data_IF_280630889003
#
_entry.id   IF_280630889003
#
_cell.length_a   1.000
_cell.length_b   1.000
_cell.length_c   1.000
_cell.angle_alpha   90.00
_cell.angle_beta   90.00
_cell.angle_gamma   90.00
#
_symmetry.space_group_name_H-M   'P 1'
#
loop_
_entity.id
_entity.type
_entity.pdbx_description
1 polymer ?
#
# COMPACT_ATOMS: atom_id res chain seq x y z
N UNK A 1 -10.27 -4.32 5.71
CA UNK A 1 -9.59 -3.59 4.59
C UNK A 1 -8.28 -3.60 5.32
N UNK A 2 -7.00 -3.63 4.70
CA UNK A 2 -5.64 -3.54 5.42
C UNK A 2 -5.73 -1.77 5.38
N UNK A 3 -4.86 -1.49 6.57
CA UNK A 3 -4.10 0.15 6.26
C UNK A 3 -3.89 1.00 5.42
N UNK A 4 -3.22 -0.41 4.13
CA UNK A 4 -3.12 0.65 2.76
C UNK A 4 -4.05 0.78 2.32
N UNK A 5 -4.88 -0.35 2.16
CA UNK A 5 -6.27 -0.13 1.58
C UNK A 5 -7.27 0.86 1.62
N UNK A 6 -7.04 1.37 3.16
CA UNK A 6 -7.73 2.43 4.14
C UNK A 6 -7.06 3.83 3.35
N UNK A 7 -5.87 3.51 3.06
CA UNK A 7 -5.05 4.78 2.79
C UNK A 7 -5.62 4.87 0.86
N UNK A 8 -5.23 4.37 0.55
CA UNK A 8 -5.61 4.09 -1.50
C UNK A 8 -7.30 4.88 -1.40
N UNK A 9 -7.80 4.41 -0.18
CA UNK A 9 -9.45 4.64 -0.48
C UNK A 9 -9.48 6.24 -0.42
N UNK A 10 -8.88 6.82 1.00
CA UNK A 10 -9.21 8.12 1.50
C UNK A 10 -8.52 9.25 0.30
N UNK A 11 -7.39 8.72 -0.52
CA UNK A 11 -6.45 9.24 -1.18
C UNK A 11 -7.84 9.06 -2.90
N UNK A 12 -8.62 8.97 -3.11
CA UNK A 12 -9.10 8.12 -4.31
C UNK A 12 -8.23 7.97 -5.33
N UNK A 13 -6.77 7.14 -4.59
CA UNK A 13 -6.17 6.80 -5.71
C UNK A 13 -6.69 5.37 -6.69
N UNK A 14 -6.72 5.54 -8.13
CA UNK A 14 -6.85 4.62 -9.15
C UNK A 14 -5.76 3.42 -8.81
N UNK A 15 -6.62 2.19 -8.56
CA UNK A 15 -5.79 0.99 -8.63
C UNK A 15 -5.41 0.36 -9.75
N UNK A 16 -5.87 0.99 -11.21
CA UNK A 16 -5.74 0.11 -12.10
C UNK A 16 -4.39 1.52 -12.68
N UNK A 17 -4.73 2.31 -12.32
CA UNK A 17 -3.38 3.53 -12.95
C UNK A 17 -1.88 3.05 -11.97
N UNK A 18 -2.12 2.78 -10.43
CA UNK A 18 -0.90 1.96 -9.72
C UNK A 18 -0.55 0.74 -10.33
N UNK A 19 -1.45 -0.31 -11.05
CA UNK A 19 -0.84 -1.78 -11.43
C UNK A 19 -0.27 -1.41 -12.56
N UNK A 20 -0.56 -0.36 -13.45
CA UNK A 20 0.25 -0.19 -14.90
C UNK A 20 1.35 0.46 -14.56
N UNK A 21 1.53 1.60 -13.36
CA UNK A 21 2.81 2.54 -13.22
C UNK A 21 3.59 1.44 -12.49
N UNK A 22 3.47 0.77 -11.34
CA UNK A 22 4.02 -0.11 -10.47
C UNK A 22 4.76 -1.17 -11.31
N UNK A 23 4.15 -1.72 -11.79
CA UNK A 23 3.59 -3.72 -12.82
C UNK A 23 3.16 -4.55 -11.99
N UNK A 24 2.41 -3.90 -10.53
CA UNK A 24 1.76 -4.69 -9.61
C UNK A 24 0.73 -5.29 -10.50
N UNK A 25 -0.11 -6.53 -10.34
CA UNK A 25 -0.79 -7.38 -10.36
C UNK A 25 -2.10 -6.33 -10.10
N UNK A 26 -3.17 -5.92 -10.75
CA UNK A 26 -4.49 -5.59 -9.93
C UNK A 26 -5.22 -6.53 -8.94
N UNK A 27 -4.73 -7.71 -9.55
CA UNK A 27 -5.70 -8.60 -8.51
C UNK A 27 -4.31 -8.90 -7.34
N UNK A 28 -3.51 -8.49 -6.96
CA UNK A 28 -1.91 -8.09 -6.23
C UNK A 28 -2.51 -6.94 -4.93
N UNK A 29 -2.48 -5.78 -6.17
CA UNK A 29 -3.00 -4.70 -5.25
C UNK A 29 -4.22 -4.36 -4.57
N UNK A 30 -5.34 -5.67 -5.01
CA UNK A 30 -6.64 -6.19 -4.41
C UNK A 30 -6.16 -6.87 -3.21
N UNK A 31 -5.59 -7.53 -2.86
CA UNK A 31 -5.44 -8.44 -1.79
C UNK A 31 -4.31 -7.91 -1.06
N UNK A 32 -3.85 -7.13 -1.12
CA UNK A 32 -3.06 -6.08 -0.05
C UNK A 32 -3.84 -5.04 0.22
N UNK A 33 -4.79 -4.92 -0.42
CA UNK A 33 -5.87 -3.71 -0.02
C UNK A 33 -6.76 -4.79 1.02
N UNK A 34 -7.28 -5.58 0.39
CA UNK A 34 -8.69 -6.44 1.53
C UNK A 34 -8.05 -7.44 2.31
N UNK A 35 -7.12 -7.94 2.33
CA UNK A 35 -6.73 -9.26 3.14
C UNK A 35 -5.51 -9.11 4.20
N UNK A 36 -5.71 -8.17 5.20
CA UNK A 36 -4.75 -8.31 6.43
C UNK A 36 -3.91 -9.56 6.49
N UNK A 37 -3.78 -10.74 6.24
CA UNK A 37 -2.84 -11.39 6.18
C UNK A 37 -1.61 -11.79 5.38
N UNK A 38 -1.86 -10.52 4.34
CA UNK A 38 -0.96 -10.72 2.69
C UNK A 38 0.26 -9.76 3.41
N UNK A 39 1.36 -10.33 3.45
CA UNK A 39 2.42 -9.52 3.83
C UNK A 39 2.50 -8.47 2.34
N UNK A 40 2.65 -7.26 2.74
CA UNK A 40 2.99 -6.05 1.85
C UNK A 40 4.98 -5.95 1.74
N UNK A 41 5.28 -6.00 0.98
CA UNK A 41 6.88 -5.74 1.10
C UNK A 41 6.64 -4.34 0.59
N UNK A 42 8.26 -4.28 0.83
CA UNK A 42 8.63 -3.05 1.18
C UNK A 42 8.86 -2.01 -0.25
N UNK A 43 9.44 -3.16 -1.08
CA UNK A 43 9.48 -2.67 -2.40
C UNK A 43 8.07 -2.16 -3.11
N UNK A 44 6.87 -2.77 -2.24
CA UNK A 44 5.82 -2.99 -3.03
C UNK A 44 5.15 -1.14 -2.62
N UNK A 45 5.31 -1.26 -1.53
CA UNK A 45 5.15 0.46 -0.38
C UNK A 45 5.55 0.96 -1.29
N UNK A 46 7.00 1.01 -1.71
CA UNK A 46 8.01 1.67 -2.51
C UNK A 46 7.50 2.53 -3.98
N UNK A 47 7.25 1.78 -4.55
CA UNK A 47 6.72 1.54 -6.11
C UNK A 47 4.89 2.42 -6.05
N UNK A 48 3.94 1.99 -4.90
CA UNK A 48 2.75 1.80 -4.79
C UNK A 48 3.41 3.93 -4.09
N UNK A 49 3.87 3.94 -3.81
CA UNK A 49 4.21 5.55 -3.20
C UNK A 49 4.46 6.37 -4.36
N UNK A 50 5.51 5.92 -5.26
CA UNK A 50 5.86 6.41 -6.39
C UNK A 50 5.18 6.85 -7.48
N UNK A 51 4.19 5.93 -7.72
CA UNK A 51 3.00 5.83 -8.45
C UNK A 51 1.68 6.59 -7.87
N UNK A 52 2.05 7.25 -6.50
CA UNK A 52 0.76 8.10 -5.89
C UNK A 52 1.34 9.08 -6.40
N UNK A 53 2.93 9.55 -6.94
CA UNK A 53 3.39 10.85 -6.62
C UNK A 53 3.51 11.34 -4.99
N UNK A 54 4.27 10.27 -3.84
CA UNK A 54 3.71 10.62 -2.19
C UNK A 54 4.77 10.06 -1.78
N UNK A 55 5.62 10.24 -0.33
CA UNK A 55 6.54 9.85 0.05
C UNK A 55 6.53 8.11 0.22
N UNK A 56 7.43 7.55 0.03
CA UNK A 56 6.94 6.29 0.58
C UNK A 56 7.36 6.28 2.22
N UNK A 57 8.07 7.09 2.56
CA UNK A 57 8.02 7.29 3.93
C UNK A 57 6.55 7.68 4.83
N UNK A 58 5.28 8.18 4.19
CA UNK A 58 4.78 8.79 4.92
C UNK A 58 3.32 7.32 4.60
N UNK A 59 3.80 6.95 3.43
CA UNK A 59 2.84 5.35 3.45
C UNK A 59 3.09 4.19 3.82
N UNK A 60 4.57 4.22 4.30
CA UNK A 60 5.07 2.89 5.11
C UNK A 60 4.72 3.93 6.96
N UNK A 61 5.17 4.52 7.46
CA UNK A 61 4.52 5.05 8.75
C UNK A 61 2.83 4.73 8.89
N UNK A 62 1.79 5.40 7.88
CA UNK A 62 0.44 4.44 7.84
C UNK A 62 0.40 3.59 8.24
N UNK A 63 1.29 2.84 7.50
CA UNK A 63 0.47 1.43 7.53
C UNK A 63 1.25 0.77 8.49
N UNK A 64 2.24 0.75 9.19
CA UNK A 64 3.00 0.57 10.48
C UNK A 64 2.87 1.14 11.23
N UNK A 65 1.98 2.11 11.54
CA UNK A 65 1.95 2.99 13.20
C UNK A 65 1.39 2.32 13.82
N UNK A 66 0.69 1.34 14.44
CA UNK A 66 0.23 0.34 14.92
C UNK A 66 1.09 -0.82 15.33
N UNK A 67 2.68 -1.07 14.81
CA UNK A 67 3.33 -1.93 14.81
C UNK A 67 4.40 -1.19 15.92
N UNK A 68 4.61 -2.00 17.51
CA UNK A 68 5.23 -1.36 18.56
C UNK A 68 6.28 -2.78 18.45
N UNK A 69 7.66 -2.54 19.17
CA UNK A 69 8.37 -3.15 19.45
C UNK A 69 7.66 -4.37 20.59
N UNK A 70 8.03 -5.61 20.33
CA UNK A 70 7.75 -6.36 21.86
C UNK A 70 9.04 -6.28 22.75
N UNK A 71 8.62 -6.13 23.90
CA UNK A 71 9.62 -6.30 25.17
C UNK A 71 10.04 -7.28 25.19
#
# INVERSE_FOLDING_TARGET
>A
MTPLGLYLARRSVNKAEVARRTGISKSRLSQLSSNETTKLRADEVYLIALAINVNPCEVLEEVCKDIKLPN
#
